data_IF_345604159576
#
_entry.id   IF_345604159576
#
_cell.length_a   1.000
_cell.length_b   1.000
_cell.length_c   1.000
_cell.angle_alpha   90.00
_cell.angle_beta   90.00
_cell.angle_gamma   90.00
#
_symmetry.space_group_name_H-M   'P 1'
#
loop_
_entity.id
_entity.type
_entity.pdbx_description
1 polymer ?
#
# COMPACT_ATOMS: atom_id res chain seq x y z
N UNK A 1 33.38 -33.76 10.27
CA UNK A 1 31.81 -33.64 10.43
C UNK A 1 31.36 -33.66 8.62
N UNK A 2 30.91 -34.47 8.43
CA UNK A 2 30.71 -34.90 6.79
C UNK A 2 29.10 -34.22 6.73
N UNK A 3 29.05 -32.85 5.74
CA UNK A 3 28.09 -32.37 5.79
C UNK A 3 27.55 -32.65 4.12
N UNK A 4 26.76 -33.38 4.43
CA UNK A 4 25.21 -33.80 3.09
C UNK A 4 25.15 -32.68 2.41
N UNK A 5 24.63 -31.81 3.35
CA UNK A 5 23.85 -30.67 2.33
C UNK A 5 23.90 -30.39 1.15
N UNK A 6 23.19 -30.95 0.15
CA UNK A 6 23.52 -30.73 -1.23
C UNK A 6 23.51 -28.54 -1.16
N UNK A 7 23.66 -28.58 -2.00
CA UNK A 7 24.47 -26.92 -2.40
C UNK A 7 24.88 -26.81 -3.84
N UNK A 8 24.15 -25.65 -3.98
CA UNK A 8 25.01 -24.93 -5.35
C UNK A 8 26.12 -23.83 -5.29
N UNK A 9 27.11 -24.50 -6.03
CA UNK A 9 28.38 -23.84 -5.76
C UNK A 9 28.61 -23.31 -7.55
N UNK A 10 28.98 -21.48 -7.20
CA UNK A 10 29.51 -21.12 -8.63
C UNK A 10 30.75 -20.72 -8.87
N UNK A 11 31.45 -20.69 -9.38
CA UNK A 11 32.71 -20.00 -9.82
C UNK A 11 32.77 -18.86 -11.00
N UNK A 12 32.87 -18.00 -10.56
CA UNK A 12 33.07 -16.78 -11.24
C UNK A 12 34.25 -16.37 -11.61
N UNK A 13 35.04 -16.50 -13.04
CA UNK A 13 36.34 -16.19 -13.62
C UNK A 13 36.28 -15.13 -14.61
N UNK A 14 36.80 -13.94 -14.19
CA UNK A 14 36.71 -12.65 -15.26
C UNK A 14 37.41 -13.11 -16.81
N UNK A 15 37.29 -12.24 -17.39
CA UNK A 15 37.95 -11.92 -18.84
C UNK A 15 39.11 -12.87 -18.64
N UNK A 16 40.32 -11.70 -17.89
CA UNK A 16 41.51 -12.21 -17.89
C UNK A 16 42.09 -13.76 -17.82
N UNK A 17 40.99 -14.13 -16.69
CA UNK A 17 41.49 -15.44 -16.25
C UNK A 17 41.38 -16.62 -17.66
N UNK A 18 40.30 -16.80 -18.55
CA UNK A 18 39.79 -17.86 -19.53
C UNK A 18 41.41 -17.04 -20.58
N UNK A 19 41.05 -15.96 -21.40
CA UNK A 19 42.19 -15.68 -21.96
C UNK A 19 43.87 -16.07 -22.11
N UNK A 20 44.19 -16.08 -20.34
CA UNK A 20 45.87 -16.78 -19.94
C UNK A 20 45.27 -18.55 -19.38
N UNK A 21 44.25 -18.82 -20.11
CA UNK A 21 43.96 -20.29 -19.29
C UNK A 21 45.11 -21.43 -20.11
N UNK A 22 46.08 -22.29 -19.13
CA UNK A 22 46.91 -22.97 -19.30
C UNK A 22 46.28 -24.02 -18.02
N UNK A 23 47.47 -25.36 -18.08
CA UNK A 23 47.69 -26.45 -17.74
C UNK A 23 47.60 -26.48 -15.77
N UNK A 24 48.06 -25.01 -15.37
CA UNK A 24 48.40 -24.91 -14.07
C UNK A 24 46.93 -24.30 -13.74
N UNK A 25 45.97 -23.12 -14.53
CA UNK A 25 44.88 -22.92 -14.22
C UNK A 25 43.98 -24.15 -14.11
N UNK A 26 43.92 -24.81 -15.06
CA UNK A 26 42.90 -25.77 -15.31
C UNK A 26 43.01 -26.73 -14.07
N UNK A 27 44.41 -27.18 -13.35
CA UNK A 27 44.81 -27.77 -11.94
C UNK A 27 43.88 -26.90 -10.70
N UNK A 28 44.09 -25.90 -10.66
CA UNK A 28 43.25 -25.34 -9.73
C UNK A 28 41.80 -25.23 -9.77
N UNK A 29 41.65 -25.28 -10.68
CA UNK A 29 40.04 -25.31 -10.93
C UNK A 29 39.77 -26.37 -10.72
N UNK A 30 40.45 -27.81 -10.81
CA UNK A 30 40.21 -29.09 -10.76
C UNK A 30 39.86 -28.80 -8.95
N UNK A 31 40.95 -28.52 -8.17
CA UNK A 31 41.52 -28.78 -7.24
C UNK A 31 40.37 -28.05 -6.09
N UNK A 32 39.85 -26.63 -6.83
CA UNK A 32 38.62 -26.10 -6.32
C UNK A 32 37.42 -27.28 -5.80
N UNK A 33 36.78 -27.33 -7.35
CA UNK A 33 35.59 -27.73 -7.34
C UNK A 33 35.96 -29.53 -7.06
N UNK A 34 36.75 -30.03 -6.78
CA UNK A 34 37.01 -31.25 -6.10
C UNK A 34 36.68 -31.16 -4.35
N UNK A 35 36.66 -29.67 -4.10
CA UNK A 35 36.72 -29.57 -2.05
C UNK A 35 34.95 -29.55 -2.69
N UNK A 36 34.14 -29.24 -3.30
CA UNK A 36 32.72 -29.30 -3.19
C UNK A 36 32.06 -30.48 -3.94
N UNK A 37 32.27 -31.73 -3.50
CA UNK A 37 31.97 -33.32 -4.04
C UNK A 37 30.53 -33.41 -4.09
N UNK A 38 29.80 -32.67 -2.86
CA UNK A 38 27.89 -32.80 -2.85
C UNK A 38 27.48 -31.30 -3.26
N UNK A 39 27.86 -30.72 -4.74
CA UNK A 39 27.29 -29.21 -4.82
C UNK A 39 26.62 -29.90 -6.20
N UNK A 40 25.96 -28.71 -6.72
CA UNK A 40 26.18 -28.16 -7.78
C UNK A 40 27.18 -27.32 -8.89
N UNK A 41 27.81 -27.69 -9.24
CA UNK A 41 28.91 -26.72 -9.79
C UNK A 41 28.39 -26.06 -11.09
N UNK A 42 28.38 -24.43 -11.12
CA UNK A 42 28.37 -23.31 -12.28
C UNK A 42 29.73 -22.82 -12.80
N UNK A 43 29.84 -22.66 -13.53
CA UNK A 43 30.66 -21.77 -14.38
C UNK A 43 29.83 -20.48 -14.54
N UNK A 44 30.03 -19.13 -14.04
CA UNK A 44 29.59 -18.06 -14.93
C UNK A 44 30.80 -17.02 -15.34
N UNK A 45 30.59 -16.77 -16.83
CA UNK A 45 31.28 -15.78 -17.48
C UNK A 45 31.02 -14.38 -17.71
N UNK A 46 31.72 -13.64 -17.57
CA UNK A 46 31.35 -12.21 -18.14
C UNK A 46 30.92 -12.37 -19.81
N UNK A 47 31.21 -12.99 -20.81
CA UNK A 47 30.55 -12.55 -21.84
C UNK A 47 30.30 -13.90 -22.85
N UNK A 48 30.12 -14.27 -23.71
CA UNK A 48 29.28 -15.27 -24.55
C UNK A 48 30.73 -16.08 -24.87
N UNK A 49 31.68 -14.73 -25.88
CA UNK A 49 32.99 -15.34 -26.05
C UNK A 49 33.26 -16.15 -25.01
N UNK A 50 33.69 -15.48 -24.20
CA UNK A 50 34.10 -16.27 -22.91
C UNK A 50 33.51 -17.48 -22.49
N UNK A 51 31.99 -17.89 -22.69
CA UNK A 51 31.25 -19.01 -22.09
C UNK A 51 31.99 -20.01 -23.17
N UNK A 52 32.12 -20.32 -24.89
CA UNK A 52 32.94 -21.11 -25.54
C UNK A 52 34.27 -21.34 -25.30
N UNK A 53 35.17 -20.62 -24.67
CA UNK A 53 36.44 -20.93 -23.78
C UNK A 53 36.21 -21.80 -22.73
N UNK A 54 34.99 -21.37 -21.89
CA UNK A 54 34.91 -21.98 -20.30
C UNK A 54 34.27 -23.78 -20.78
N UNK A 55 33.29 -23.70 -22.29
CA UNK A 55 32.70 -24.71 -22.68
C UNK A 55 33.99 -26.18 -23.13
N UNK A 56 34.80 -25.13 -23.38
CA UNK A 56 35.99 -26.08 -24.23
C UNK A 56 36.94 -26.62 -23.00
N UNK A 57 37.05 -25.60 -22.22
CA UNK A 57 37.76 -26.24 -20.71
C UNK A 57 37.11 -27.40 -20.50
N UNK A 58 35.70 -27.13 -20.05
CA UNK A 58 34.63 -27.90 -19.31
C UNK A 58 34.97 -29.46 -20.36
N UNK A 59 34.51 -29.67 -21.59
CA UNK A 59 34.63 -30.30 -22.23
C UNK A 59 36.23 -31.35 -22.09
N UNK A 60 36.89 -30.59 -21.87
CA UNK A 60 38.46 -31.36 -22.33
C UNK A 60 38.85 -31.75 -20.88
N UNK A 61 38.43 -31.02 -19.95
CA UNK A 61 39.01 -31.50 -18.55
C UNK A 61 37.73 -31.83 -17.53
N UNK A 62 36.54 -31.79 -17.58
CA UNK A 62 35.55 -32.66 -17.36
C UNK A 62 35.82 -32.02 -15.73
N UNK A 63 35.03 -31.08 -15.67
CA UNK A 63 34.81 -29.86 -14.57
C UNK A 63 33.57 -29.78 -14.39
N UNK A 64 32.78 -29.48 -15.10
CA UNK A 64 31.19 -29.85 -15.29
C UNK A 64 30.93 -29.78 -16.21
N UNK A 65 29.14 -30.46 -16.21
CA UNK A 65 28.41 -30.61 -17.45
C UNK A 65 28.30 -29.03 -18.04
N UNK A 66 28.31 -29.30 -19.45
CA UNK A 66 28.09 -28.17 -20.17
C UNK A 66 27.05 -27.21 -20.01
N UNK A 67 26.31 -27.51 -19.80
CA UNK A 67 25.01 -27.11 -19.27
C UNK A 67 24.81 -26.31 -18.48
N UNK A 68 25.77 -26.12 -17.45
CA UNK A 68 26.49 -25.43 -15.90
C UNK A 68 27.41 -24.60 -16.36
N UNK A 69 27.77 -24.16 -17.17
CA UNK A 69 28.36 -23.08 -17.79
C UNK A 69 27.29 -21.80 -18.45
N UNK A 70 27.71 -20.70 -17.73
CA UNK A 70 26.59 -19.37 -18.11
C UNK A 70 27.18 -18.16 -17.88
N UNK A 71 26.49 -17.61 -19.26
CA UNK A 71 26.37 -16.45 -19.31
C UNK A 71 25.92 -15.41 -19.41
N UNK A 72 26.03 -13.60 -20.08
CA UNK A 72 24.87 -13.09 -19.89
C UNK A 72 23.41 -13.56 -21.19
N UNK A 73 23.44 -14.17 -21.98
CA UNK A 73 22.94 -14.56 -23.11
C UNK A 73 22.77 -16.21 -22.68
N UNK A 74 23.36 -16.72 -21.93
CA UNK A 74 22.85 -18.64 -21.84
C UNK A 74 21.51 -18.72 -21.02
N UNK A 75 20.88 -20.18 -21.13
CA UNK A 75 20.03 -20.43 -21.06
C UNK A 75 20.24 -20.29 -19.39
N UNK A 76 19.69 -19.93 -18.34
CA UNK A 76 19.70 -20.37 -17.06
C UNK A 76 18.91 -21.06 -16.05
N UNK A 77 18.54 -21.88 -16.86
CA UNK A 77 17.29 -22.92 -16.51
C UNK A 77 17.76 -23.86 -15.63
N UNK A 78 18.52 -24.36 -16.30
CA UNK A 78 19.44 -25.64 -15.63
C UNK A 78 19.93 -25.04 -13.90
N UNK A 79 20.08 -23.85 -13.88
CA UNK A 79 20.78 -23.56 -13.05
C UNK A 79 19.72 -23.23 -11.77
N UNK A 80 18.95 -22.47 -12.41
CA UNK A 80 17.28 -21.96 -11.67
C UNK A 80 16.71 -23.38 -10.91
N UNK A 81 16.66 -24.75 -11.95
CA UNK A 81 16.50 -26.24 -11.43
C UNK A 81 17.45 -26.42 -10.52
N UNK A 82 18.06 -26.18 -10.67
CA UNK A 82 19.45 -27.06 -9.17
C UNK A 82 18.92 -26.36 -8.27
N UNK A 83 19.16 -24.95 -8.39
CA UNK A 83 19.01 -23.71 -6.95
C UNK A 83 17.45 -24.52 -6.42
N UNK A 84 16.31 -24.14 -7.05
CA UNK A 84 15.42 -24.44 -6.46
C UNK A 84 14.88 -26.16 -5.74
N UNK A 85 15.31 -26.91 -7.13
CA UNK A 85 15.75 -28.20 -6.13
C UNK A 85 16.90 -28.47 -4.75
N UNK A 86 17.66 -27.36 -4.86
CA UNK A 86 18.42 -27.52 -3.18
C UNK A 86 17.22 -26.95 -2.46
N UNK A 87 16.48 -26.02 -2.42
CA UNK A 87 15.95 -24.77 -1.97
C UNK A 87 15.05 -25.63 -1.42
N UNK A 88 14.09 -26.70 -2.12
CA UNK A 88 12.92 -27.90 -1.86
C UNK A 88 13.48 -28.34 -0.78
N UNK A 89 14.77 -29.03 -1.10
CA UNK A 89 15.24 -30.49 -0.46
C UNK A 89 15.48 -29.45 1.22
N UNK A 90 16.08 -28.61 1.27
CA UNK A 90 16.08 -27.86 2.76
C UNK A 90 15.24 -27.74 3.43
N UNK A 91 13.71 -27.00 2.35
CA UNK A 91 12.89 -26.84 3.30
C UNK A 91 11.85 -27.63 3.52
N UNK A 92 12.48 -29.00 2.64
CA UNK A 92 11.59 -30.02 3.47
C UNK A 92 12.25 -30.47 4.60
N UNK A 93 13.54 -30.45 4.71
CA UNK A 93 14.10 -31.22 5.55
C UNK A 93 14.03 -30.04 6.88
N UNK A 94 13.72 -29.16 7.08
CA UNK A 94 13.42 -27.82 7.90
C UNK A 94 11.73 -28.07 8.68
N UNK A 95 11.29 -28.29 7.57
CA UNK A 95 9.81 -29.15 7.65
C UNK A 95 9.43 -30.57 8.60
N UNK A 96 10.23 -31.17 8.06
CA UNK A 96 10.12 -32.09 8.91
C UNK A 96 10.51 -32.52 10.29
N UNK A 97 11.80 -31.69 10.45
CA UNK A 97 12.28 -31.18 11.80
C UNK A 97 11.38 -30.72 12.91
N UNK A 98 10.93 -29.45 11.92
CA UNK A 98 9.76 -29.09 13.33
C UNK A 98 8.53 -29.88 13.35
N UNK A 99 8.48 -30.87 12.61
CA UNK A 99 7.28 -31.37 12.88
C UNK A 99 7.60 -32.53 13.77
N UNK A 100 9.20 -32.68 14.15
CA UNK A 100 9.28 -33.63 15.76
C UNK A 100 9.43 -32.75 17.32
N UNK A 101 9.06 -31.52 16.38
CA UNK A 101 9.19 -30.41 17.79
C UNK A 101 7.66 -30.14 18.34
N UNK A 102 7.90 -29.69 19.78
CA UNK A 102 6.69 -30.12 20.26
C UNK A 102 6.01 -28.77 20.13
N UNK A 103 4.09 -28.94 19.87
CA UNK A 103 3.97 -27.98 19.02
C UNK A 103 3.67 -26.96 20.01
N UNK A 104 4.13 -25.60 19.56
CA UNK A 104 3.92 -24.31 20.20
C UNK A 104 3.07 -23.22 19.30
N UNK A 105 2.52 -22.44 19.39
CA UNK A 105 1.65 -20.95 18.83
C UNK A 105 2.99 -20.58 17.42
N UNK A 106 3.89 -20.93 18.19
CA UNK A 106 5.34 -19.87 17.13
C UNK A 106 5.63 -21.36 15.97
N UNK A 107 5.71 -22.69 15.92
CA UNK A 107 5.78 -23.80 15.72
C UNK A 107 4.76 -23.75 14.44
N UNK A 108 3.57 -23.56 14.73
CA UNK A 108 2.19 -23.87 14.26
C UNK A 108 2.98 -22.36 13.03
N UNK A 109 2.47 -21.56 13.16
CA UNK A 109 2.60 -20.46 12.58
C UNK A 109 3.65 -20.62 11.28
N UNK A 110 5.13 -20.71 11.94
CA UNK A 110 6.16 -21.17 11.00
C UNK A 110 5.95 -22.60 10.00
N UNK A 111 5.02 -23.44 10.40
CA UNK A 111 4.95 -24.46 9.42
C UNK A 111 3.55 -23.71 8.23
N UNK A 112 2.54 -23.03 9.00
CA UNK A 112 1.72 -22.72 7.75
C UNK A 112 2.56 -21.52 6.61
N UNK A 113 3.46 -20.81 7.36
CA UNK A 113 3.74 -20.21 5.84
C UNK A 113 5.29 -21.29 5.21
N UNK A 114 5.54 -22.10 6.02
CA UNK A 114 6.54 -23.11 4.67
C UNK A 114 5.91 -23.64 4.14
N UNK A 115 4.70 -24.43 4.31
CA UNK A 115 3.76 -25.01 3.20
C UNK A 115 3.26 -24.01 2.41
N UNK A 116 2.87 -22.86 2.52
CA UNK A 116 2.90 -22.06 1.48
C UNK A 116 3.84 -21.61 0.36
N UNK A 117 4.94 -21.74 1.26
CA UNK A 117 6.01 -21.60 -0.01
C UNK A 117 6.87 -22.80 -0.67
N UNK A 118 6.40 -24.20 0.28
CA UNK A 118 6.54 -25.48 -0.74
C UNK A 118 5.55 -26.04 -1.86
N UNK A 119 4.29 -25.09 -1.25
CA UNK A 119 3.72 -25.00 -2.56
C UNK A 119 3.81 -24.45 -3.46
N UNK A 120 4.53 -23.11 -3.26
CA UNK A 120 4.44 -22.48 -5.11
C UNK A 120 5.71 -22.79 -4.95
N UNK A 121 6.48 -23.49 -5.04
CA UNK A 121 7.55 -24.18 -5.62
C UNK A 121 7.48 -25.22 -6.39
N UNK A 122 6.52 -26.25 -5.56
CA UNK A 122 5.98 -27.43 -6.61
C UNK A 122 5.67 -26.83 -7.75
N UNK A 123 4.86 -25.87 -7.62
CA UNK A 123 4.02 -25.03 -9.47
C UNK A 123 4.75 -24.80 -9.99
N UNK A 124 6.42 -24.63 -9.83
CA UNK A 124 7.08 -24.06 -11.15
C UNK A 124 7.58 -25.06 -12.19
N UNK A 125 6.92 -26.26 -11.63
CA UNK A 125 7.79 -27.51 -13.09
C UNK A 125 6.32 -27.54 -13.91
N UNK A 126 5.42 -27.21 -13.32
CA UNK A 126 4.02 -27.18 -14.30
C UNK A 126 4.33 -26.66 -15.90
N UNK A 127 4.82 -27.48 -16.72
CA UNK A 127 4.97 -27.37 -18.53
C UNK A 127 3.56 -26.72 -18.57
N UNK A 128 3.55 -25.60 -18.44
CA UNK A 128 1.81 -24.60 -19.23
C UNK A 128 2.71 -24.57 -20.43
N UNK A 129 1.96 -24.96 -21.76
CA UNK A 129 2.14 -24.05 -23.13
C UNK A 129 1.34 -22.65 -22.45
N UNK A 130 1.68 -22.02 -22.89
CA UNK A 130 1.15 -20.29 -22.40
C UNK A 130 -0.61 -20.32 -23.07
N UNK A 131 -1.69 -20.40 -22.48
CA UNK A 131 -2.73 -20.29 -22.81
C UNK A 131 -2.85 -19.36 -23.75
N UNK A 132 -1.95 -17.99 -23.89
CA UNK A 132 -2.40 -17.35 -24.61
C UNK A 132 -1.44 -17.49 -26.02
N UNK A 133 -2.57 -17.23 -27.22
CA UNK A 133 -2.01 -17.72 -28.65
C UNK A 133 -1.71 -16.31 -29.04
N UNK A 134 -0.48 -16.12 -30.22
CA UNK A 134 0.19 -15.35 -30.85
C UNK A 134 -1.22 -14.46 -31.39
N UNK A 135 -2.06 -15.21 -31.81
CA UNK A 135 -3.41 -14.19 -32.22
C UNK A 135 -4.62 -13.16 -31.20
N UNK A 136 -4.35 -14.34 -29.77
CA UNK A 136 -4.79 -13.60 -28.81
C UNK A 136 -4.10 -12.22 -28.51
N UNK A 137 -2.63 -12.14 -28.64
CA UNK A 137 -1.89 -11.10 -28.22
C UNK A 137 -2.28 -10.49 -29.37
N UNK A 138 -2.20 -10.38 -30.64
CA UNK A 138 -2.40 -9.40 -31.88
C UNK A 138 -4.16 -8.95 -31.86
N UNK A 139 -5.01 -9.72 -31.41
CA UNK A 139 -6.65 -9.09 -30.78
C UNK A 139 -5.51 -8.01 -29.99
N UNK A 140 -5.89 -7.90 -28.44
CA UNK A 140 -5.50 -7.45 -27.14
C UNK A 140 -4.69 -6.44 -27.85
N UNK A 141 -3.20 -6.37 -28.88
CA UNK A 141 -2.84 -5.30 -29.29
C UNK A 141 -3.28 -4.27 -30.39
N UNK A 142 -4.36 -4.66 -31.17
CA UNK A 142 -4.85 -3.89 -32.43
C UNK A 142 -6.53 -3.27 -31.45
N UNK A 143 -7.31 -3.86 -30.46
CA UNK A 143 -7.83 -3.01 -29.39
C UNK A 143 -7.54 -2.37 -28.35
N UNK A 144 -6.36 -1.57 -28.29
CA UNK A 144 -5.80 -0.61 -27.79
C UNK A 144 -6.31 0.36 -28.35
N UNK A 145 -7.03 0.66 -29.33
CA UNK A 145 -7.15 1.99 -29.94
C UNK A 145 -8.43 2.15 -29.62
N UNK A 146 -9.29 0.60 -29.04
CA UNK A 146 -10.91 0.84 -28.76
C UNK A 146 -10.89 1.28 -26.80
N UNK A 147 -9.67 1.37 -26.40
CA UNK A 147 -9.66 1.57 -24.81
C UNK A 147 -9.46 0.39 -24.10
N UNK A 148 -8.83 -0.64 -24.86
CA UNK A 148 -8.16 -1.78 -24.03
C UNK A 148 -6.47 -1.60 -23.20
N UNK A 149 -6.25 -1.60 -22.43
CA UNK A 149 -4.91 -0.31 -21.98
C UNK A 149 -3.65 -1.93 -21.24
N UNK A 150 -4.66 -3.12 -21.30
CA UNK A 150 -3.30 -3.89 -21.10
C UNK A 150 -4.35 -5.00 -20.48
N UNK A 151 -3.69 -6.53 -20.23
CA UNK A 151 -3.71 -7.68 -19.81
C UNK A 151 -2.36 -8.41 -18.74
N UNK A 152 -3.68 -9.04 -17.77
CA UNK A 152 -2.42 -10.21 -17.32
C UNK A 152 -3.06 -11.44 -17.56
N UNK A 153 -2.08 -12.77 -17.26
CA UNK A 153 -2.43 -14.12 -17.51
C UNK A 153 -2.32 -14.20 -15.63
N UNK A 154 -3.52 -15.02 -15.41
CA UNK A 154 -3.03 -16.26 -13.96
C UNK A 154 -3.69 -17.06 -14.25
N UNK A 155 -2.67 -18.10 -14.56
CA UNK A 155 -2.78 -19.41 -14.71
C UNK A 155 -3.93 -19.66 -16.10
N UNK A 156 -5.50 -20.26 -15.82
CA UNK A 156 -5.80 -20.05 -16.77
C UNK A 156 -7.03 -19.01 -17.32
N UNK A 157 -7.15 -17.68 -16.37
CA UNK A 157 -7.65 -16.75 -16.80
C UNK A 157 -6.82 -15.80 -17.44
N UNK A 158 -7.55 -15.05 -18.37
CA UNK A 158 -6.80 -14.26 -18.55
C UNK A 158 -7.54 -12.54 -18.26
N UNK A 159 -7.00 -11.54 -17.89
CA UNK A 159 -7.70 -10.51 -17.55
C UNK A 159 -7.14 -9.36 -18.19
N UNK A 160 -8.06 -8.89 -19.03
CA UNK A 160 -8.53 -7.72 -19.74
C UNK A 160 -8.40 -6.11 -18.90
N UNK A 161 -7.66 -5.51 -19.10
CA UNK A 161 -7.68 -3.86 -18.68
C UNK A 161 -8.36 -3.08 -19.44
N UNK A 162 -9.37 -2.63 -18.78
CA UNK A 162 -10.44 -1.45 -19.72
C UNK A 162 -10.07 0.07 -19.43
N UNK A 163 -10.33 0.71 -20.13
CA UNK A 163 -10.97 2.62 -20.07
C UNK A 163 -12.17 2.74 -19.99
N UNK A 164 -12.16 3.83 -19.28
CA UNK A 164 -14.11 4.14 -19.02
C UNK A 164 -14.45 4.25 -20.62
N UNK A 165 -13.80 4.27 -22.09
CA UNK A 165 -14.52 4.57 -23.09
C UNK A 165 -14.89 3.04 -23.40
N UNK A 166 -14.09 1.91 -23.50
CA UNK A 166 -14.76 1.33 -23.77
C UNK A 166 -15.70 0.64 -23.13
N UNK A 167 -15.38 1.03 -21.55
CA UNK A 167 -16.83 0.31 -20.80
C UNK A 167 -18.08 0.78 -20.78
N UNK A 168 -18.07 1.89 -21.52
CA UNK A 168 -19.29 2.81 -22.34
C UNK A 168 -19.66 2.41 -23.73
N UNK A 169 -18.63 1.66 -24.40
CA UNK A 169 -19.28 1.46 -25.53
C UNK A 169 -19.38 -0.19 -25.40
N UNK A 170 -20.54 -0.89 -25.28
CA UNK A 170 -21.31 -1.86 -25.10
C UNK A 170 -20.86 -2.73 -25.93
N UNK A 171 -21.30 -2.71 -27.33
CA UNK A 171 -21.13 -3.56 -28.44
C UNK A 171 -19.58 -3.73 -28.82
N UNK A 172 -19.24 -2.83 -28.99
CA UNK A 172 -17.63 -2.80 -28.77
C UNK A 172 -16.52 -3.33 -28.03
N UNK A 173 -16.89 -3.38 -26.78
CA UNK A 173 -16.64 -4.08 -25.78
C UNK A 173 -16.79 -5.77 -25.73
N UNK A 174 -18.14 -5.69 -25.78
CA UNK A 174 -18.42 -7.36 -26.52
C UNK A 174 -17.71 -8.25 -27.48
N UNK A 175 -17.99 -7.09 -28.53
CA UNK A 175 -16.67 -7.82 -29.92
C UNK A 175 -15.35 -8.22 -29.61
N UNK A 176 -14.86 -7.45 -28.82
CA UNK A 176 -13.42 -7.56 -28.20
C UNK A 176 -13.20 -8.67 -27.38
N UNK A 177 -14.28 -8.79 -26.45
CA UNK A 177 -14.19 -9.65 -25.81
C UNK A 177 -14.47 -11.87 -26.32
N UNK A 178 -15.35 -11.07 -27.31
CA UNK A 178 -15.58 -12.84 -28.45
C UNK A 178 -14.73 -12.91 -29.11
N UNK A 179 -13.90 -12.02 -29.63
CA UNK A 179 -12.69 -12.06 -30.44
C UNK A 179 -11.62 -12.87 -29.51
N UNK A 180 -11.63 -12.69 -28.01
CA UNK A 180 -10.55 -12.83 -27.44
C UNK A 180 -10.78 -14.16 -26.81
N UNK A 181 -12.04 -14.20 -26.46
CA UNK A 181 -12.51 -15.86 -26.07
C UNK A 181 -12.63 -16.94 -27.12
N UNK A 182 -12.72 -16.65 -28.51
CA UNK A 182 -12.36 -17.50 -29.46
C UNK A 182 -11.18 -17.86 -29.75
N UNK A 183 -10.19 -16.79 -28.98
CA UNK A 183 -8.36 -17.02 -29.63
C UNK A 183 -7.58 -17.57 -27.96
N UNK A 184 -8.84 -17.50 -26.56
CA UNK A 184 -8.13 -17.90 -25.42
C UNK A 184 -8.73 -19.47 -25.16
N UNK A 185 -8.44 -20.07 -24.59
CA UNK A 185 -9.23 -21.48 -24.07
C UNK A 185 -9.30 -21.48 -22.61
N UNK A 186 -9.28 -20.39 -22.34
CA UNK A 186 -9.14 -20.32 -20.82
C UNK A 186 -10.05 -19.53 -20.22
N UNK A 187 -10.72 -18.76 -19.07
CA UNK A 187 -11.69 -17.47 -18.50
C UNK A 187 -11.04 -15.98 -19.24
N UNK A 188 -11.99 -15.12 -19.82
CA UNK A 188 -11.51 -14.01 -20.14
C UNK A 188 -12.37 -13.12 -19.23
N UNK A 189 -11.85 -12.10 -18.88
CA UNK A 189 -12.80 -11.30 -17.58
C UNK A 189 -12.30 -9.91 -18.02
N UNK A 190 -12.83 -9.28 -18.19
CA UNK A 190 -12.68 -7.69 -18.58
C UNK A 190 -12.76 -6.84 -17.03
N UNK A 191 -11.98 -6.06 -16.35
CA UNK A 191 -11.64 -5.26 -15.57
C UNK A 191 -11.09 -4.11 -15.81
N UNK A 192 -12.00 -2.94 -14.99
CA UNK A 192 -11.68 -1.76 -15.12
C UNK A 192 -10.34 -1.04 -14.49
N UNK A 193 -9.40 -0.42 -14.98
CA UNK A 193 -8.15 -0.68 -15.07
C UNK A 193 -8.38 -0.32 -13.13
N UNK A 194 -9.34 0.95 -12.89
CA UNK A 194 -9.11 1.58 -11.42
C UNK A 194 -9.54 0.05 -10.87
N UNK A 195 -9.45 -0.67 -10.93
CA UNK A 195 -10.35 -2.16 -9.55
C UNK A 195 -8.39 -2.93 -9.84
N UNK A 196 -7.56 -2.56 -10.36
CA UNK A 196 -6.65 -3.62 -10.44
C UNK A 196 -5.15 -3.31 -10.38
N UNK A 197 -4.72 -1.62 -11.05
CA UNK A 197 -4.17 -0.88 -10.16
C UNK A 197 -4.35 0.25 -9.42
N UNK A 198 -3.72 -0.19 -8.16
CA UNK A 198 -3.70 0.47 -6.64
C UNK A 198 -2.71 1.73 -7.48
N UNK A 199 -2.76 3.43 -7.84
CA UNK A 199 -2.36 4.11 -7.58
C UNK A 199 -0.87 4.28 -6.58
N UNK A 200 0.24 4.85 -6.80
CA UNK A 200 0.97 5.30 -6.09
C UNK A 200 0.66 6.00 -4.28
N UNK A 201 -0.32 6.98 -4.86
CA UNK A 201 -0.69 8.22 -4.31
C UNK A 201 -2.07 7.27 -3.22
N UNK A 202 -1.60 7.10 -2.19
CA UNK A 202 -2.52 6.26 -1.28
C UNK A 202 -3.16 6.93 0.05
N UNK A 203 -3.81 8.34 -0.63
CA UNK A 203 -3.53 9.08 0.55
C UNK A 203 -4.91 8.76 1.63
N UNK A 204 -5.41 8.64 2.86
CA UNK A 204 -6.06 7.91 3.53
C UNK A 204 -6.52 8.88 4.13
N UNK A 205 -7.93 9.32 5.49
CA UNK A 205 -7.95 9.59 6.75
C UNK A 205 -6.86 9.65 7.33
N UNK A 206 -6.88 10.04 8.25
CA UNK A 206 -5.23 10.00 9.07
C UNK A 206 -3.97 9.90 8.61
N UNK A 207 -4.34 10.52 7.47
CA UNK A 207 -2.58 10.40 6.77
C UNK A 207 -2.17 11.66 7.27
N UNK A 208 -0.83 12.08 6.43
CA UNK A 208 0.10 13.19 6.21
C UNK A 208 -0.69 14.41 5.51
N UNK A 209 -0.77 15.20 6.38
CA UNK A 209 -1.22 16.78 5.23
C UNK A 209 0.16 17.33 5.22
N UNK A 210 0.10 17.82 4.06
CA UNK A 210 1.57 18.81 3.95
C UNK A 210 0.80 19.92 3.04
N UNK A 211 1.07 21.54 4.36
CA UNK A 211 0.92 22.41 3.44
C UNK A 211 2.15 22.69 2.61
N UNK A 212 2.21 22.59 1.24
CA UNK A 212 3.44 23.23 0.16
C UNK A 212 3.92 24.41 0.31
N UNK A 213 3.24 25.42 0.43
CA UNK A 213 3.51 26.49 0.99
C UNK A 213 4.41 27.05 1.54
N UNK A 214 4.34 26.34 3.09
CA UNK A 214 4.75 26.68 4.24
C UNK A 214 5.38 25.47 4.79
N UNK A 215 5.69 24.44 4.41
CA UNK A 215 6.14 23.34 5.12
C UNK A 215 5.52 23.17 6.24
N UNK A 216 4.43 23.45 6.86
CA UNK A 216 3.80 23.26 7.72
C UNK A 216 3.05 21.47 7.79
N UNK A 217 2.81 20.78 8.92
CA UNK A 217 2.28 18.85 8.75
C UNK A 217 1.38 18.97 10.07
N UNK A 218 0.94 18.52 9.25
CA UNK A 218 -0.77 17.73 9.46
C UNK A 218 -1.61 16.84 9.11
N UNK A 219 -2.89 16.60 9.67
CA UNK A 219 -3.74 15.23 9.32
C UNK A 219 -5.02 15.83 8.28
N UNK A 220 -5.11 14.45 7.13
CA UNK A 220 -6.12 14.45 6.36
C UNK A 220 -6.94 14.23 6.95
N UNK A 221 -8.35 14.76 8.01
CA UNK A 221 -9.60 14.19 8.61
C UNK A 221 -10.63 13.72 8.09
N UNK A 222 -11.25 13.85 7.27
CA UNK A 222 -12.29 13.19 6.61
C UNK A 222 -12.42 13.70 5.00
N UNK A 223 -12.98 12.68 4.30
CA UNK A 223 -13.15 12.66 2.66
C UNK A 223 -14.72 13.08 2.46
N UNK A 224 -15.23 13.59 1.54
CA UNK A 224 -16.77 14.45 1.32
C UNK A 224 -16.73 14.81 0.00
N UNK A 225 -18.02 14.32 -0.66
CA UNK A 225 -18.46 15.19 -1.87
C UNK A 225 -19.66 16.60 -1.10
N UNK A 226 -19.03 17.03 -2.29
CA UNK A 226 -19.26 18.97 -2.09
C UNK A 226 -20.54 19.17 -3.10
N UNK A 227 -21.90 19.55 -2.73
CA UNK A 227 -22.97 19.50 -4.15
C UNK A 227 -23.39 21.20 -3.95
N UNK A 228 -23.42 21.77 -5.46
CA UNK A 228 -23.59 22.59 -5.48
C UNK A 228 -25.32 22.97 -5.42
N UNK A 229 -26.22 23.83 -5.06
CA UNK A 229 -27.98 23.18 -4.41
C UNK A 229 -28.08 23.91 -5.40
N UNK A 230 -27.55 24.90 -6.32
CA UNK A 230 -27.95 26.03 -7.54
C UNK A 230 -27.69 24.55 -8.62
N UNK A 231 -26.66 23.97 -8.87
CA UNK A 231 -25.82 23.53 -10.15
C UNK A 231 -25.80 22.03 -9.80
N UNK A 232 -26.92 20.80 -10.01
CA UNK A 232 -27.12 19.74 -9.54
C UNK A 232 -26.02 18.90 -10.57
N UNK A 233 -25.44 19.63 -11.71
CA UNK A 233 -23.62 18.78 -12.10
C UNK A 233 -22.57 18.97 -11.36
N UNK A 234 -22.35 19.88 -10.52
CA UNK A 234 -20.67 20.24 -10.17
C UNK A 234 -20.62 19.75 -8.88
N UNK A 235 -20.36 18.25 -8.46
CA UNK A 235 -19.85 17.21 -7.43
C UNK A 235 -18.54 17.71 -7.24
N UNK A 236 -17.95 17.67 -6.40
CA UNK A 236 -16.63 18.22 -6.34
C UNK A 236 -16.44 17.09 -4.82
N UNK A 237 -15.12 16.06 -4.99
CA UNK A 237 -14.60 15.49 -3.58
C UNK A 237 -13.82 16.80 -3.07
N UNK A 238 -14.00 16.88 -1.57
CA UNK A 238 -13.57 17.89 -0.22
C UNK A 238 -12.66 16.64 0.47
N UNK A 239 -11.61 17.04 1.02
CA UNK A 239 -11.12 16.61 2.45
C UNK A 239 -11.33 17.64 3.33
N UNK A 240 -11.07 17.32 4.70
CA UNK A 240 -11.77 18.11 5.97
C UNK A 240 -9.67 18.10 6.60
N UNK A 241 -9.52 18.70 7.31
CA UNK A 241 -8.42 19.31 7.97
C UNK A 241 -8.42 20.52 8.71
N UNK A 242 -7.21 20.88 8.93
CA UNK A 242 -7.74 22.38 10.36
C UNK A 242 -6.76 23.39 9.47
N UNK A 243 -7.26 24.62 10.06
CA UNK A 243 -7.11 25.95 9.44
C UNK A 243 -5.57 26.56 9.82
N UNK A 244 -5.03 26.07 11.02
CA UNK A 244 -3.81 26.56 11.38
C UNK A 244 -2.79 25.33 10.85
N UNK A 245 -3.41 24.34 9.92
CA UNK A 245 -2.31 23.61 9.02
C UNK A 245 -2.76 24.14 7.82
N UNK A 246 -3.93 24.25 7.30
CA UNK A 246 -3.90 24.93 5.86
C UNK A 246 -4.74 25.68 5.47
N UNK A 247 -4.98 26.89 4.90
CA UNK A 247 -5.77 27.63 4.63
C UNK A 247 -6.00 28.23 3.47
N UNK A 248 -7.30 28.91 2.99
CA UNK A 248 -8.02 29.22 1.34
C UNK A 248 -6.69 29.65 0.71
N UNK A 249 -6.36 29.17 -0.67
CA UNK A 249 -5.50 29.39 -1.52
C UNK A 249 -4.13 28.54 -1.21
N UNK A 250 -3.77 27.80 -0.12
CA UNK A 250 -2.84 27.43 0.40
C UNK A 250 -3.03 25.34 -0.19
N UNK A 251 -1.70 25.12 -1.07
CA UNK A 251 -1.78 24.06 -1.91
C UNK A 251 -1.60 22.30 -0.89
N UNK A 252 -2.53 21.65 -1.16
CA UNK A 252 -2.57 20.62 -0.23
C UNK A 252 -1.55 19.65 -0.53
N UNK A 253 -1.01 18.57 -0.08
CA UNK A 253 0.84 17.87 -0.85
C UNK A 253 0.29 16.47 0.10
N UNK A 254 0.79 15.48 -0.11
CA UNK A 254 1.18 14.32 0.97
C UNK A 254 2.53 14.34 1.29
N UNK A 255 2.69 13.46 2.13
CA UNK A 255 4.03 13.40 2.94
C UNK A 255 5.35 13.19 1.98
N UNK A 256 4.91 13.04 1.11
CA UNK A 256 6.52 12.88 -0.60
C UNK A 256 6.28 14.25 -1.24
N UNK A 257 5.42 15.31 -0.90
CA UNK A 257 5.15 16.26 -1.94
C UNK A 257 4.50 16.36 -3.17
N UNK A 258 3.38 14.87 -2.97
CA UNK A 258 2.31 15.11 -4.45
C UNK A 258 1.46 16.32 -3.81
N UNK A 259 1.04 17.02 -5.22
CA UNK A 259 -0.37 17.87 -4.87
C UNK A 259 -1.56 16.91 -4.97
N UNK A 260 -2.21 17.44 -4.08
CA UNK A 260 -3.75 16.20 -3.73
C UNK A 260 -4.61 17.67 -4.17
N UNK A 261 -4.21 18.56 -4.02
CA UNK A 261 -5.68 19.73 -3.93
C UNK A 261 -5.26 21.29 -3.77
N UNK A 262 -6.42 21.88 -3.56
CA UNK A 262 -6.09 23.19 -2.83
C UNK A 262 -7.03 23.85 -1.37
N UNK A 263 -7.16 24.34 -0.30
CA UNK A 263 -7.85 24.66 0.03
C UNK A 263 -8.75 25.87 0.18
N UNK A 264 -9.93 25.56 0.07
CA UNK A 264 -11.15 26.57 -1.03
C UNK A 264 -11.36 27.36 0.85
N UNK A 265 -11.41 26.95 1.99
CA UNK A 265 -11.85 27.48 3.01
C UNK A 265 -11.06 26.79 4.78
N UNK A 266 -10.71 27.42 5.10
CA UNK A 266 -11.14 29.00 5.26
C UNK A 266 -9.75 30.61 4.98
N UNK A 267 -10.58 31.60 4.97
CA UNK A 267 -9.60 32.74 4.09
C UNK A 267 -8.63 33.23 4.86
N UNK A 268 -8.45 32.74 6.35
CA UNK A 268 -7.20 32.91 7.56
C UNK A 268 -7.32 31.56 8.12
N UNK A 269 -6.05 31.66 8.20
CA UNK A 269 -5.35 30.41 9.33
C UNK A 269 -6.21 30.77 10.75
N UNK A 270 -6.60 32.20 10.90
CA UNK A 270 -6.81 32.39 12.53
C UNK A 270 -8.53 32.22 12.45
N UNK A 271 -8.85 31.07 12.24
CA UNK A 271 -10.00 30.61 12.02
C UNK A 271 -10.64 29.79 13.52
N UNK A 272 -11.39 30.41 14.06
CA UNK A 272 -12.05 30.19 15.61
C UNK A 272 -12.60 28.72 15.54
N UNK A 273 -13.07 27.97 14.15
CA UNK A 273 -14.06 27.05 13.56
C UNK A 273 -13.14 26.23 13.38
N UNK A 274 -12.14 25.60 13.50
CA UNK A 274 -10.86 25.27 12.88
C UNK A 274 -10.84 23.49 12.33
N UNK A 275 -11.60 23.97 11.53
CA UNK A 275 -12.06 22.89 9.92
C UNK A 275 -11.14 24.02 8.83
N UNK A 276 -11.16 22.88 8.09
CA UNK A 276 -10.06 23.86 6.42
C UNK A 276 -11.02 22.56 5.94
N UNK A 277 -11.29 23.33 4.55
CA UNK A 277 -11.93 22.13 3.30
C UNK A 277 -11.03 22.63 1.87
N UNK A 278 -10.56 20.98 2.23
CA UNK A 278 -9.63 21.01 0.38
C UNK A 278 -10.23 20.64 -0.62
N UNK A 279 -10.26 21.29 -1.26
CA UNK A 279 -10.75 21.20 -2.98
C UNK A 279 -9.64 19.80 -3.90
N UNK A 280 -10.13 18.38 -3.27
CA UNK A 280 -9.47 17.75 -4.48
C UNK A 280 -8.91 17.80 -5.81
N UNK A 281 -8.23 17.42 -6.40
CA UNK A 281 -7.66 17.40 -7.99
C UNK A 281 -8.43 15.98 -8.53
N UNK A 282 -9.33 16.41 -9.46
CA UNK A 282 -9.92 15.48 -9.88
C UNK A 282 -9.21 14.04 -10.45
N UNK A 283 -7.64 14.73 -11.17
CA UNK A 283 -6.99 13.59 -11.49
C UNK A 283 -6.37 13.20 -10.45
N UNK A 284 -6.53 13.28 -8.83
CA UNK A 284 -5.67 12.66 -7.86
C UNK A 284 -7.12 11.35 -7.03
N UNK A 285 -8.75 11.78 -7.36
CA UNK A 285 -9.42 11.20 -6.81
C UNK A 285 -9.46 9.89 -6.75
N UNK A 286 -8.79 9.00 -7.93
CA UNK A 286 -8.69 7.86 -8.46
C UNK A 286 -7.69 6.90 -7.73
N UNK A 287 -6.35 7.81 -7.04
CA UNK A 287 -5.76 7.17 -6.43
C UNK A 287 -5.78 7.14 -4.73
N UNK A 288 -7.17 8.33 -3.92
CA UNK A 288 -7.00 8.36 -2.90
C UNK A 288 -7.43 6.76 -2.40
N UNK A 289 -7.31 6.15 -1.39
CA UNK A 289 -7.52 5.47 0.14
C UNK A 289 -8.16 5.92 0.96
N UNK A 290 -9.66 6.32 0.61
CA UNK A 290 -10.49 7.25 0.88
C UNK A 290 -11.05 6.68 2.80
N UNK A 291 -10.65 5.36 3.33
CA UNK A 291 -10.71 4.57 4.55
C UNK A 291 -9.38 4.10 5.45
N UNK A 292 -9.55 4.16 6.19
CA UNK A 292 -9.10 3.20 7.05
C UNK A 292 -10.51 2.68 7.69
N UNK A 293 -11.27 2.95 7.99
CA UNK A 293 -12.18 2.06 8.40
C UNK A 293 -14.04 2.76 7.44
N UNK A 294 -13.85 1.58 6.62
CA UNK A 294 -14.82 0.81 5.50
C UNK A 294 -16.75 1.23 6.23
N UNK A 295 -16.92 1.87 7.21
CA UNK A 295 -18.50 2.34 7.71
C UNK A 295 -18.63 3.46 7.61
N UNK A 296 -19.61 3.99 7.11
CA UNK A 296 -20.40 5.22 7.05
C UNK A 296 -20.45 6.20 8.00
N UNK A 297 -19.89 7.32 8.23
CA UNK A 297 -19.49 8.24 9.39
C UNK A 297 -21.01 9.29 9.51
N UNK A 298 -22.02 9.32 10.11
CA UNK A 298 -22.98 10.24 10.33
C UNK A 298 -21.88 11.51 10.97
N UNK A 299 -22.63 12.74 10.56
CA UNK A 299 -22.00 14.06 11.21
C UNK A 299 -23.59 14.93 11.27
N UNK A 300 -23.96 14.49 12.61
CA UNK A 300 -25.12 15.24 13.15
C UNK A 300 -24.83 16.14 14.51
N UNK A 301 -25.39 17.43 14.58
CA UNK A 301 -25.33 17.51 15.59
C UNK A 301 -26.03 17.15 16.87
N UNK A 302 -25.14 16.68 18.18
CA UNK A 302 -25.61 16.04 19.24
C UNK A 302 -25.72 16.79 20.26
N UNK A 303 -26.56 16.73 21.33
CA UNK A 303 -26.88 17.00 22.78
C UNK A 303 -25.54 16.84 23.48
N UNK A 304 -25.06 17.90 24.13
CA UNK A 304 -23.66 17.44 25.12
C UNK A 304 -23.98 16.44 26.04
N UNK A 305 -25.32 16.46 26.73
CA UNK A 305 -25.64 15.29 27.48
C UNK A 305 -25.28 13.72 27.20
N UNK A 306 -25.39 13.44 25.59
CA UNK A 306 -25.86 12.28 25.18
C UNK A 306 -24.03 11.93 24.80
N UNK A 307 -23.02 12.86 25.00
CA UNK A 307 -21.60 12.48 24.54
C UNK A 307 -20.96 12.64 25.95
N UNK A 308 -20.92 12.93 26.69
CA UNK A 308 -20.45 13.19 28.40
C UNK A 308 -20.02 11.12 28.42
N UNK A 309 -19.09 11.21 28.88
CA UNK A 309 -18.41 10.19 29.15
C UNK A 309 -18.53 8.58 27.90
N UNK A 310 -18.44 9.24 26.56
CA UNK A 310 -18.47 8.32 25.64
C UNK A 310 -17.32 7.67 25.24
N UNK A 311 -16.86 6.70 24.78
CA UNK A 311 -15.56 6.26 24.37
C UNK A 311 -15.56 7.09 22.94
N UNK A 312 -14.20 7.22 22.65
CA UNK A 312 -14.19 7.80 20.99
C UNK A 312 -12.73 7.61 20.60
N UNK A 313 -12.50 7.34 19.17
CA UNK A 313 -11.44 7.13 18.36
C UNK A 313 -11.10 7.84 17.39
N UNK A 314 -10.00 7.97 17.17
CA UNK A 314 -9.19 8.94 15.98
C UNK A 314 -8.08 8.22 15.23
N UNK A 315 -8.36 8.63 14.01
CA UNK A 315 -6.85 8.68 13.42
C UNK A 315 -5.98 9.77 12.79
N UNK A 316 -5.15 9.98 13.84
CA UNK A 316 -4.06 10.92 13.50
C UNK A 316 -2.56 10.26 12.34
N UNK A 317 -1.81 11.34 12.05
CA UNK A 317 -0.34 11.26 11.08
C UNK A 317 0.45 10.91 12.13
N UNK A 318 0.33 11.14 13.46
CA UNK A 318 1.59 10.99 14.49
C UNK A 318 1.16 9.81 15.33
N UNK A 319 0.23 10.15 15.63
CA UNK A 319 -0.17 9.05 16.75
C UNK A 319 -0.51 7.88 16.16
N UNK A 320 -1.42 7.83 15.03
CA UNK A 320 -2.10 6.51 14.01
C UNK A 320 -2.98 6.41 14.92
N UNK A 321 -3.64 5.54 15.13
CA UNK A 321 -5.29 4.85 16.11
C UNK A 321 -5.14 5.44 17.57
N UNK A 322 -5.97 5.95 18.02
CA UNK A 322 -5.96 6.53 19.46
C UNK A 322 -7.28 6.54 20.29
N UNK A 323 -7.54 5.88 21.24
CA UNK A 323 -8.63 5.66 22.24
C UNK A 323 -8.59 6.68 22.84
N UNK A 324 -10.12 6.90 23.99
CA UNK A 324 -10.09 7.51 24.46
C UNK A 324 -11.46 7.76 25.07
N UNK A 325 -11.64 8.55 26.30
CA UNK A 325 -12.73 8.92 26.71
C UNK A 325 -13.48 10.77 26.42
N UNK A 326 -14.43 11.12 26.37
CA UNK A 326 -14.71 12.43 26.56
C UNK A 326 -14.87 12.85 27.90
N UNK A 327 -14.26 13.47 28.97
CA UNK A 327 -14.43 13.12 30.85
C UNK A 327 -15.12 14.48 30.59
N UNK A 328 -14.61 15.66 30.05
CA UNK A 328 -16.06 16.71 30.50
C UNK A 328 -16.21 17.76 29.24
N UNK A 329 -17.63 17.84 29.09
CA UNK A 329 -18.04 19.23 28.53
C UNK A 329 -18.25 19.97 28.91
N UNK A 330 -17.31 20.77 30.20
CA UNK A 330 -18.13 21.91 30.88
C UNK A 330 -17.15 23.18 30.64
N UNK A 331 -17.98 24.33 30.73
CA UNK A 331 -17.66 25.72 30.12
C UNK A 331 -16.03 26.05 29.92
N UNK A 332 -15.53 25.17 29.10
CA UNK A 332 -14.42 25.60 28.48
C UNK A 332 -14.48 25.92 26.76
N UNK A 333 -14.54 27.07 26.64
CA UNK A 333 -14.73 27.31 25.14
C UNK A 333 -13.48 28.15 24.41
N UNK A 334 -13.30 27.98 23.48
CA UNK A 334 -12.49 28.46 22.68
C UNK A 334 -13.09 29.18 21.61
N UNK A 335 -12.79 30.55 21.85
CA UNK A 335 -13.57 31.54 20.72
C UNK A 335 -14.65 31.40 20.86
N UNK A 336 -15.80 31.65 21.93
CA UNK A 336 -17.12 31.61 22.01
C UNK A 336 -17.66 30.29 21.93
N UNK A 337 -16.93 28.92 21.61
CA UNK A 337 -17.49 28.06 21.71
C UNK A 337 -17.10 26.50 22.13
N UNK A 338 -18.44 26.15 22.62
CA UNK A 338 -17.98 24.78 23.51
C UNK A 338 -16.75 24.16 22.88
N UNK A 339 -15.90 23.49 23.33
CA UNK A 339 -15.10 22.35 23.10
C UNK A 339 -15.45 21.05 23.48
N UNK A 340 -14.60 20.09 23.27
CA UNK A 340 -14.20 18.50 23.80
C UNK A 340 -13.22 18.83 24.25
N UNK A 341 -12.54 18.04 25.51
CA UNK A 341 -11.83 17.87 26.57
C UNK A 341 -11.62 16.17 26.09
N UNK A 342 -11.06 15.56 25.53
CA UNK A 342 -10.75 13.98 25.32
C UNK A 342 -9.47 13.27 26.39
N UNK A 343 -9.52 12.38 27.09
CA UNK A 343 -8.52 12.06 28.07
C UNK A 343 -8.22 9.97 27.26
N UNK A 344 -7.16 10.68 27.32
CA UNK A 344 -6.68 9.09 26.75
C UNK A 344 -6.75 7.60 27.56
N UNK A 345 -7.47 6.85 26.58
CA UNK A 345 -7.32 5.38 27.67
C UNK A 345 -5.71 4.85 28.57
N UNK A 346 -4.69 5.55 26.95
CA UNK A 346 -3.07 4.99 27.79
C UNK A 346 -2.66 6.15 28.52
N UNK A 347 -2.53 5.95 30.16
CA UNK A 347 -2.10 6.80 30.16
C UNK A 347 -0.32 7.41 30.31
N UNK A 348 0.45 6.48 29.79
CA UNK A 348 1.67 6.90 29.24
C UNK A 348 1.65 7.78 27.70
N UNK A 349 0.64 7.99 26.88
CA UNK A 349 0.56 8.24 25.92
C UNK A 349 -0.56 9.11 25.85
N UNK A 350 -0.92 10.61 25.29
CA UNK A 350 -1.42 11.75 25.09
C UNK A 350 -2.41 10.72 24.05
N UNK A 351 -4.08 11.35 24.04
CA UNK A 351 -4.63 11.14 22.83
C UNK A 351 -4.47 11.55 21.68
N UNK A 352 -3.45 12.61 21.55
CA UNK A 352 -3.63 13.58 20.48
C UNK A 352 -1.95 14.02 20.31
N UNK A 353 -1.05 14.88 19.82
CA UNK A 353 0.16 15.05 20.36
C UNK A 353 0.15 16.07 18.37
N UNK A 354 1.31 16.55 18.43
CA UNK A 354 1.71 17.70 17.50
C UNK A 354 1.52 16.85 16.31
N UNK A 355 0.98 17.02 14.95
CA UNK A 355 0.99 16.65 13.33
C UNK A 355 -0.51 16.23 13.71
N UNK A 356 -1.31 15.41 14.56
CA UNK A 356 -2.40 15.19 14.58
C UNK A 356 -4.03 16.09 14.03
N UNK A 357 -3.31 17.23 14.13
CA UNK A 357 -4.45 18.44 14.12
C UNK A 357 -4.94 17.98 12.83
N UNK A 358 -6.46 18.47 12.58
CA UNK A 358 -7.10 17.93 11.63
C UNK A 358 -7.85 16.32 11.48
N UNK A 359 -7.39 15.53 12.65
CA UNK A 359 -8.08 14.44 13.02
C UNK A 359 -9.44 14.11 13.09
N UNK A 360 -10.27 13.42 12.66
CA UNK A 360 -11.87 13.34 12.97
C UNK A 360 -11.88 12.16 14.64
N UNK A 361 -12.39 13.07 15.32
CA UNK A 361 -12.68 12.13 16.15
C UNK A 361 -14.58 11.41 16.34
N UNK A 362 -14.07 10.34 16.17
CA UNK A 362 -15.44 9.20 16.28
C UNK A 362 -16.20 8.53 17.34
N UNK A 363 -17.19 8.28 17.23
CA UNK A 363 -17.87 7.32 18.47
C UNK A 363 -19.01 6.32 18.10
N UNK A 364 -19.16 5.76 18.86
CA UNK A 364 -20.46 4.68 18.25
C UNK A 364 -21.95 5.22 19.34
N UNK A 365 -22.89 5.04 18.57
CA UNK A 365 -24.43 5.23 19.29
C UNK A 365 -25.19 4.49 18.68
N UNK A 366 -25.73 3.79 19.13
CA UNK A 366 -27.52 2.63 18.89
C UNK A 366 -26.14 1.98 17.58
N UNK A 367 -25.39 2.03 17.04
CA UNK A 367 -24.49 0.53 16.53
C UNK A 367 -24.04 1.31 15.47
N UNK A 368 -24.41 3.20 15.21
CA UNK A 368 -23.93 3.64 14.08
C UNK A 368 -22.57 4.73 14.51
N UNK A 369 -21.34 4.84 13.50
CA UNK A 369 -20.47 5.34 14.05
C UNK A 369 -21.03 7.29 13.68
N UNK A 370 -20.35 8.05 14.50
CA UNK A 370 -20.63 9.63 14.36
C UNK A 370 -19.23 9.92 13.95
N UNK A 371 -18.99 11.05 13.58
CA UNK A 371 -17.77 11.85 13.18
C UNK A 371 -18.03 13.02 14.04
N UNK A 372 -17.75 13.49 15.30
CA UNK A 372 -18.48 14.04 16.59
C UNK A 372 -17.16 15.77 16.47
N UNK A 373 -16.23 14.94 15.96
CA UNK A 373 -15.20 16.61 16.07
C UNK A 373 -13.80 16.25 15.35
N UNK A 374 -13.06 17.89 15.16
CA UNK A 374 -12.01 17.64 14.89
C UNK A 374 -10.83 17.61 15.71
N UNK A 375 -9.63 17.31 15.60
CA UNK A 375 -8.70 17.89 16.76
C UNK A 375 -8.30 18.79 16.51
N UNK A 376 -8.12 20.08 17.30
CA UNK A 376 -7.09 21.34 17.24
C UNK A 376 -5.73 21.43 16.91
N UNK A 377 -5.85 20.53 17.82
CA UNK A 377 -3.95 20.64 18.69
C UNK A 377 -3.51 21.25 19.68
N UNK A 378 -2.99 21.12 20.02
CA UNK A 378 -2.21 21.43 21.23
C UNK A 378 -2.18 20.76 23.03
N UNK A 379 -1.51 20.73 23.74
CA UNK A 379 -2.00 20.33 24.78
C UNK A 379 -2.45 21.39 26.03
N UNK A 380 -3.39 20.81 26.84
CA UNK A 380 -3.75 21.48 27.82
C UNK A 380 -2.63 22.06 29.00
N UNK A 381 -1.41 22.89 28.78
CA UNK A 381 -0.52 22.86 29.74
C UNK A 381 -0.34 24.38 30.23
N UNK A 382 -1.45 24.84 31.20
CA UNK A 382 -2.13 25.08 32.20
C UNK A 382 -2.91 25.09 32.98
N UNK A 383 -3.37 24.87 33.96
CA UNK A 383 -4.19 24.90 35.33
C UNK A 383 -3.68 26.02 36.30
N UNK A 384 -3.18 27.15 36.32
CA UNK A 384 -3.36 28.18 37.59
C UNK A 384 -4.05 27.22 38.47
N UNK A 385 -4.79 26.30 38.38
CA UNK A 385 -6.20 25.97 39.93
C UNK A 385 -5.02 24.59 40.24
N UNK A 386 -5.41 24.27 41.72
CA UNK A 386 -5.12 23.73 42.82
C UNK A 386 -6.29 22.54 42.48
N UNK A 387 -6.13 21.88 41.36
CA UNK A 387 -6.73 20.91 41.10
C UNK A 387 -6.35 19.52 40.37
N UNK A 388 -6.16 18.29 41.06
CA UNK A 388 -5.57 17.27 40.55
C UNK A 388 -6.26 16.90 39.50
N UNK A 389 -5.69 17.25 37.93
CA UNK A 389 -6.30 16.86 37.09
C UNK A 389 -4.92 16.37 35.81
N UNK A 390 -5.33 15.06 35.52
CA UNK A 390 -4.00 14.27 35.05
C UNK A 390 -3.71 15.36 33.49
N UNK A 391 -2.43 15.17 33.57
CA UNK A 391 -1.42 16.26 32.18
C UNK A 391 -1.72 15.73 30.99
N UNK A 392 -3.00 15.04 30.29
CA UNK A 392 -2.42 14.81 29.14
C UNK A 392 -4.38 14.51 28.57
N UNK A 393 -4.97 15.97 28.68
CA UNK A 393 -6.18 15.75 27.73
C UNK A 393 -6.18 16.62 26.35
N UNK A 394 -6.81 16.01 24.88
CA UNK A 394 -6.44 16.97 23.91
C UNK A 394 -7.68 17.65 23.52
N UNK A 395 -8.14 18.68 23.00
CA UNK A 395 -8.83 19.13 22.64
C UNK A 395 -9.56 19.19 21.08
N UNK A 396 -10.73 18.68 20.78
CA UNK A 396 -11.36 18.76 19.78
C UNK A 396 -12.28 19.54 19.48
N UNK A 397 -12.74 20.69 18.45
CA UNK A 397 -13.99 21.29 17.97
C UNK A 397 -15.03 20.18 17.42
N UNK A 398 -16.43 20.83 17.66
CA UNK A 398 -17.35 20.26 17.22
C UNK A 398 -17.64 20.31 15.43
N UNK A 399 -17.20 19.28 14.70
CA UNK A 399 -17.38 19.17 13.35
C UNK A 399 -18.88 19.57 12.92
N UNK A 400 -19.84 19.43 13.32
CA UNK A 400 -21.53 19.34 12.51
C UNK A 400 -21.28 21.10 12.54
N UNK A 401 -20.54 21.66 13.50
CA UNK A 401 -20.73 23.64 13.68
C UNK A 401 -19.96 24.27 13.12
N UNK A 402 -18.78 23.38 13.09
CA UNK A 402 -17.58 23.86 11.94
C UNK A 402 -18.21 23.73 10.43
N UNK A 403 -18.78 22.75 9.91
CA UNK A 403 -19.48 22.87 8.67
C UNK A 403 -20.77 23.50 8.18
N UNK A 404 -21.66 23.59 9.28
CA UNK A 404 -22.52 24.31 9.15
C UNK A 404 -22.43 25.48 8.68
N UNK A 405 -20.94 26.38 9.73
CA UNK A 405 -20.56 27.81 9.14
C UNK A 405 -20.42 28.07 7.85
N UNK A 406 -19.50 26.86 7.17
CA UNK A 406 -18.96 27.01 6.11
C UNK A 406 -19.97 26.78 4.65
N UNK A 407 -21.31 26.08 5.47
CA UNK A 407 -22.55 25.95 4.05
C UNK A 407 -22.92 27.10 4.52
N UNK A 408 -23.24 27.94 5.73
CA UNK A 408 -24.37 29.27 5.93
C UNK A 408 -24.17 29.98 4.84
N UNK A 409 -25.60 30.25 4.66
CA UNK A 409 -25.42 31.65 3.19
C UNK A 409 -24.57 30.55 2.04
N UNK A 410 -24.43 29.68 1.55
CA UNK A 410 -23.92 29.13 0.26
C UNK A 410 -24.93 28.04 -0.27
N UNK A 411 -24.94 28.06 -1.03
CA UNK A 411 -25.83 26.92 -1.83
C UNK A 411 -25.00 25.71 -1.75
N UNK A 412 -24.61 25.41 -0.64
CA UNK A 412 -23.87 24.11 -1.01
C UNK A 412 -24.12 23.24 0.48
N UNK A 413 -23.76 21.60 -0.33
CA UNK A 413 -24.31 20.60 0.83
C UNK A 413 -22.45 20.06 0.76
N UNK A 414 -22.39 19.19 1.75
CA UNK A 414 -21.11 18.29 2.10
C UNK A 414 -21.50 17.08 2.86
N UNK A 415 -21.80 16.16 1.67
CA UNK A 415 -21.82 14.46 2.19
C UNK A 415 -20.42 13.89 2.54
N UNK A 416 -20.25 13.55 3.99
CA UNK A 416 -19.31 12.65 3.95
C UNK A 416 -19.41 11.32 4.07
N UNK A 417 -18.03 10.49 3.78
CA UNK A 417 -17.81 9.67 2.86
C UNK A 417 -17.60 8.80 4.37
N UNK A 418 -16.84 7.59 4.04
CA UNK A 418 -16.16 6.50 5.41
C UNK A 418 -14.77 7.20 5.51
N UNK A 419 -14.14 7.05 6.65
CA UNK A 419 -13.22 7.19 7.38
C UNK A 419 -12.32 6.40 7.12
#
# INVERSE_FOLDING_TARGET
MNDERKSVCIFYFGEQFWKTMNKSRVQTIREAVRKVTNTYVFFITTSDVERDEAVECCKRFKLCPISHVISPASDKTAFYEAFYNVLENELHTFSSDLEIRTSTRQIYSTKCKLNFFLEKLRSRNASIKSPLTKKCLEIIKTSSKNGVIGYRLLGNELHIYENEHLRNERERRSEIENCIKNNFKGEVHFRPLNKVLKPQCTVRCGDYLRNDTLGIMGTIGMFGEMNNTVDTHSIHTVALSSPHVISSGDVAGTSTGERIGECIWPGSKANIHDVSIIKIDPSVINSLQRTHFNENITVEERPYGSLRYRDVVKYGATTGETRGSIEQINDFQLFDRDVMAISSDDPENPFSTNGDSGAIVLTIIDGKHYGIGVIYGGSLEDREAKSSITENESIAIFLKKAIDKFTAGKNVTIEFDKI
#
